data_IF_044224646148
#
_entry.id   IF_044224646148
#
_cell.length_a   1.000
_cell.length_b   1.000
_cell.length_c   1.000
_cell.angle_alpha   90.00
_cell.angle_beta   90.00
_cell.angle_gamma   90.00
#
_symmetry.space_group_name_H-M   'P 1'
#
loop_
_entity.id
_entity.type
_entity.pdbx_description
1 polymer ?
#
# COMPACT_ATOMS: atom_id res chain seq x y z
N UNK A 1 -39.73 27.51 31.21
CA UNK A 1 -38.58 26.41 31.00
C UNK A 1 -36.97 26.55 30.66
N UNK A 2 -36.59 27.52 30.98
CA UNK A 2 -35.15 27.91 30.71
C UNK A 2 -34.02 27.50 31.91
N UNK A 3 -34.70 27.37 33.23
CA UNK A 3 -34.45 27.52 34.74
C UNK A 3 -33.24 26.29 35.19
N UNK A 4 -33.90 25.52 34.55
CA UNK A 4 -33.27 24.22 34.65
C UNK A 4 -32.00 23.52 34.63
N UNK A 5 -31.68 24.25 33.07
CA UNK A 5 -29.91 24.19 32.43
C UNK A 5 -29.03 25.03 33.29
N UNK A 6 -29.96 26.63 34.04
CA UNK A 6 -28.26 26.72 34.65
C UNK A 6 -28.24 26.44 36.27
N UNK A 7 -28.53 25.57 36.97
CA UNK A 7 -28.53 25.06 37.64
C UNK A 7 -27.43 23.41 38.39
N UNK A 8 -27.37 22.96 36.83
CA UNK A 8 -26.41 21.85 36.41
C UNK A 8 -25.54 21.84 35.06
N UNK A 9 -25.14 23.37 34.92
CA UNK A 9 -24.46 24.12 33.81
C UNK A 9 -23.08 23.40 33.68
N UNK A 10 -22.65 23.15 34.83
CA UNK A 10 -21.36 22.93 34.91
C UNK A 10 -20.74 21.45 34.70
N UNK A 11 -21.73 21.09 35.06
CA UNK A 11 -22.30 19.35 34.46
C UNK A 11 -22.45 19.26 32.83
N UNK A 12 -23.18 19.87 32.63
CA UNK A 12 -23.82 19.89 31.12
C UNK A 12 -22.43 19.88 30.38
N UNK A 13 -21.77 20.90 30.61
CA UNK A 13 -20.42 21.96 30.14
C UNK A 13 -19.26 20.76 30.15
N UNK A 14 -19.46 20.13 31.27
CA UNK A 14 -17.90 19.25 31.25
C UNK A 14 -18.50 17.88 30.57
N UNK A 15 -19.51 17.20 29.96
CA UNK A 15 -19.85 16.31 29.63
C UNK A 15 -19.41 17.01 27.72
N UNK A 16 -20.09 18.37 27.80
CA UNK A 16 -20.13 18.57 26.08
C UNK A 16 -18.26 19.00 26.16
N UNK A 17 -17.28 19.00 26.63
CA UNK A 17 -15.87 19.10 26.80
C UNK A 17 -15.48 18.03 26.21
N UNK A 18 -16.21 16.49 27.19
CA UNK A 18 -15.51 15.60 27.24
C UNK A 18 -15.97 14.86 25.80
N UNK A 19 -17.04 15.01 25.12
CA UNK A 19 -17.31 14.59 24.25
C UNK A 19 -16.67 15.24 22.92
N UNK A 20 -16.68 16.60 22.88
CA UNK A 20 -15.96 17.36 21.37
C UNK A 20 -14.25 17.05 21.94
N UNK A 21 -13.97 16.55 22.43
CA UNK A 21 -12.11 16.35 22.79
C UNK A 21 -12.22 14.87 22.19
N UNK A 22 -12.84 13.72 22.99
CA UNK A 22 -13.09 12.13 22.12
C UNK A 22 -13.22 12.69 20.73
N UNK A 23 -14.36 13.12 20.17
CA UNK A 23 -15.00 13.51 18.82
C UNK A 23 -13.61 14.07 17.78
N UNK A 24 -12.49 15.13 18.54
CA UNK A 24 -12.24 15.41 17.91
C UNK A 24 -10.23 14.37 18.07
N UNK A 25 -10.41 13.71 18.91
CA UNK A 25 -9.14 12.80 19.00
C UNK A 25 -10.04 11.42 17.97
N UNK A 26 -10.99 11.15 17.75
CA UNK A 26 -11.53 10.18 16.92
C UNK A 26 -11.26 10.61 15.70
N UNK A 27 -11.28 11.82 15.27
CA UNK A 27 -11.39 12.34 14.08
C UNK A 27 -9.62 12.68 13.62
N UNK A 28 -9.04 13.26 14.08
CA UNK A 28 -7.34 13.69 14.37
C UNK A 28 -6.67 11.16 14.07
N UNK A 29 -7.44 10.96 14.42
CA UNK A 29 -6.81 9.39 14.30
C UNK A 29 -7.28 8.85 12.80
N UNK A 30 -8.73 9.24 12.51
CA UNK A 30 -8.79 8.88 11.49
C UNK A 30 -7.72 9.62 10.16
N UNK A 31 -7.91 11.32 10.05
CA UNK A 31 -7.20 11.65 9.49
C UNK A 31 -5.96 11.40 8.91
N UNK A 32 -5.00 10.99 9.93
CA UNK A 32 -3.43 10.32 10.36
C UNK A 32 -3.22 8.88 9.64
N UNK A 33 -4.67 8.36 9.99
CA UNK A 33 -4.57 7.05 9.05
C UNK A 33 -4.55 7.07 7.56
N UNK A 34 -5.45 8.37 7.44
CA UNK A 34 -5.82 8.37 5.60
C UNK A 34 -4.66 8.81 5.46
N UNK A 35 -3.98 9.94 5.70
CA UNK A 35 -2.59 10.37 5.65
C UNK A 35 -1.19 9.66 5.71
N UNK A 36 -1.50 8.60 6.23
CA UNK A 36 -0.31 7.27 6.49
C UNK A 36 -0.20 6.12 4.84
N UNK A 37 -1.82 5.98 5.12
CA UNK A 37 -2.33 5.02 3.89
C UNK A 37 -1.80 5.86 2.23
N UNK A 38 -1.75 7.38 2.48
CA UNK A 38 -1.73 8.13 1.33
C UNK A 38 0.16 7.79 0.77
N UNK A 39 0.62 8.60 2.49
CA UNK A 39 2.05 8.31 1.92
C UNK A 39 2.35 6.52 1.84
N UNK A 40 2.11 5.58 2.06
CA UNK A 40 2.46 4.56 1.75
C UNK A 40 2.09 4.58 0.13
N UNK A 41 1.02 4.56 -0.41
CA UNK A 41 0.61 4.14 -1.88
C UNK A 41 1.88 4.98 -2.66
N UNK A 42 1.79 6.29 -2.08
CA UNK A 42 2.42 7.39 -2.97
C UNK A 42 3.74 6.86 -3.07
N UNK A 43 4.80 6.05 -1.66
CA UNK A 43 6.03 5.67 -2.07
C UNK A 43 5.99 4.24 -2.43
N UNK A 44 4.91 3.34 -2.44
CA UNK A 44 4.84 2.05 -3.26
C UNK A 44 4.74 2.19 -4.77
N UNK A 45 3.89 3.27 -5.12
CA UNK A 45 4.00 3.74 -6.42
C UNK A 45 5.07 4.71 -7.36
N UNK A 46 5.91 5.01 -6.37
CA UNK A 46 7.23 6.11 -6.62
C UNK A 46 8.64 4.85 -6.35
N UNK A 47 8.30 3.77 -5.85
CA UNK A 47 9.15 2.67 -5.34
C UNK A 47 8.74 1.43 -7.24
N UNK A 48 7.76 1.72 -7.45
CA UNK A 48 6.80 0.58 -8.57
C UNK A 48 7.96 0.88 -9.76
N UNK A 49 8.54 2.28 -10.20
CA UNK A 49 9.07 2.70 -11.16
C UNK A 49 8.32 2.75 -12.39
N UNK A 50 8.44 2.28 -13.34
CA UNK A 50 7.99 2.20 -14.77
C UNK A 50 7.45 1.07 -14.87
N UNK A 51 6.73 0.65 -14.08
CA UNK A 51 5.91 -0.76 -14.50
C UNK A 51 4.46 -0.95 -13.71
N UNK A 52 3.69 -0.55 -14.82
CA UNK A 52 2.01 -0.24 -14.31
C UNK A 52 1.74 -1.55 -14.45
N UNK A 53 1.71 -3.07 -15.09
CA UNK A 53 1.43 -3.90 -14.85
C UNK A 53 2.04 -5.32 -14.97
N UNK A 54 2.12 -6.38 -13.96
CA UNK A 54 2.57 -7.44 -13.59
C UNK A 54 1.78 -8.77 -14.07
N UNK A 55 1.87 -9.40 -15.21
CA UNK A 55 1.84 -10.66 -14.99
C UNK A 55 2.26 -11.80 -14.41
N UNK A 56 1.92 -12.70 -13.59
CA UNK A 56 2.22 -13.73 -12.71
C UNK A 56 1.28 -14.47 -13.07
N UNK A 57 2.09 -16.20 -13.58
CA UNK A 57 1.11 -17.38 -13.65
C UNK A 57 1.94 -18.56 -12.76
N UNK A 58 1.14 -19.60 -12.34
CA UNK A 58 1.64 -20.86 -11.73
C UNK A 58 2.83 -21.29 -12.57
N UNK A 59 2.57 -21.44 -14.10
CA UNK A 59 4.02 -21.48 -14.59
C UNK A 59 4.42 -20.80 -15.07
N UNK A 60 5.94 -20.94 -15.61
CA UNK A 60 6.56 -20.24 -16.27
C UNK A 60 6.45 -20.31 -17.97
N UNK A 61 6.50 -19.05 -18.55
CA UNK A 61 5.88 -18.77 -19.59
C UNK A 61 7.04 -18.55 -20.62
N UNK A 62 7.00 -18.25 -22.17
CA UNK A 62 8.17 -18.21 -23.05
C UNK A 62 8.67 -16.43 -22.32
N UNK A 63 9.74 -16.30 -22.61
CA UNK A 63 10.49 -14.91 -22.17
C UNK A 63 10.34 -14.23 -24.03
N UNK A 64 9.83 -14.58 -24.84
CA UNK A 64 9.29 -14.28 -26.56
C UNK A 64 7.88 -13.62 -26.39
N UNK A 65 6.81 -14.48 -25.13
CA UNK A 65 5.82 -13.57 -25.08
C UNK A 65 5.79 -11.98 -24.64
N UNK A 66 6.63 -11.80 -24.24
CA UNK A 66 6.68 -10.15 -23.91
C UNK A 66 7.21 -9.48 -25.61
N UNK A 67 7.99 -9.89 -26.70
CA UNK A 67 8.12 -9.41 -27.71
C UNK A 67 6.63 -9.47 -28.49
N UNK A 68 6.27 -11.11 -28.23
CA UNK A 68 4.58 -10.85 -29.00
C UNK A 68 3.90 -10.54 -28.68
N UNK A 69 3.57 -9.78 -27.38
CA UNK A 69 2.57 -9.01 -26.70
C UNK A 69 3.00 -7.54 -27.60
N UNK A 70 4.64 -7.27 -27.66
CA UNK A 70 4.79 -5.99 -28.31
C UNK A 70 4.85 -5.59 -29.69
N UNK A 71 4.16 -7.33 -30.74
CA UNK A 71 3.82 -7.01 -31.81
C UNK A 71 2.56 -6.44 -31.99
N UNK A 72 1.52 -6.85 -31.21
CA UNK A 72 0.08 -6.44 -30.98
C UNK A 72 -0.54 -5.09 -30.84
N UNK A 73 -0.64 -4.58 -31.88
CA UNK A 73 -1.22 -3.16 -32.54
C UNK A 73 -1.98 -2.58 -30.92
N UNK A 74 -3.13 -3.45 -30.66
CA UNK A 74 -3.67 -3.38 -29.35
C UNK A 74 -2.98 -3.17 -27.71
N UNK A 75 -1.71 -3.88 -27.90
CA UNK A 75 -1.27 -3.61 -26.69
C UNK A 75 -0.25 -2.24 -26.96
N UNK A 76 0.80 -2.01 -27.90
CA UNK A 76 1.25 -0.91 -28.01
C UNK A 76 0.69 0.23 -27.85
N UNK A 77 -0.92 0.11 -28.20
CA UNK A 77 -1.61 1.52 -27.88
C UNK A 77 -1.76 1.52 -26.28
N UNK A 78 -1.56 0.89 -25.60
CA UNK A 78 -1.50 0.59 -24.10
C UNK A 78 -0.80 0.22 -23.19
N UNK A 79 0.16 -0.01 -23.91
CA UNK A 79 1.08 -0.10 -23.27
C UNK A 79 3.08 0.34 -24.18
N UNK A 80 3.72 0.58 -23.45
CA UNK A 80 4.99 1.42 -24.12
C UNK A 80 6.05 0.00 -24.39
N UNK A 81 6.02 -0.76 -22.85
CA UNK A 81 7.36 -1.71 -22.69
C UNK A 81 6.76 -2.85 -21.88
N UNK A 82 7.32 -4.33 -22.60
CA UNK A 82 7.04 -5.35 -22.26
C UNK A 82 8.04 -6.33 -21.43
N UNK A 83 8.40 -6.65 -19.98
CA UNK A 83 10.28 -7.09 -20.21
C UNK A 83 9.50 -8.28 -19.50
N UNK A 84 10.28 -9.46 -19.95
CA UNK A 84 10.10 -10.88 -19.20
C UNK A 84 11.07 -11.13 -17.68
N UNK A 85 10.57 -11.12 -16.72
CA UNK A 85 10.91 -11.28 -15.70
C UNK A 85 10.72 -12.89 -14.64
N UNK A 86 11.56 -13.52 -13.82
CA UNK A 86 11.45 -14.55 -13.39
C UNK A 86 11.54 -14.44 -11.74
N UNK A 87 10.42 -14.92 -11.36
CA UNK A 87 10.48 -14.61 -9.62
C UNK A 87 10.40 -16.41 -9.40
N UNK A 88 11.19 -16.14 -8.52
CA UNK A 88 11.84 -17.91 -7.70
C UNK A 88 12.39 -17.46 -6.33
N UNK A 89 10.79 -18.63 -5.52
CA UNK A 89 11.13 -18.77 -3.83
C UNK A 89 12.16 -19.67 -3.89
N UNK A 90 13.21 -18.93 -2.83
CA UNK A 90 14.34 -19.76 -2.52
C UNK A 90 15.05 -19.43 -1.56
N UNK A 91 16.32 -19.75 -1.16
CA UNK A 91 17.32 -19.68 -0.06
C UNK A 91 17.98 -18.68 -0.22
N UNK A 92 18.69 -17.92 0.49
CA UNK A 92 19.72 -17.40 0.41
C UNK A 92 21.04 -17.47 1.63
N UNK A 93 21.72 -17.60 1.02
CA UNK A 93 23.12 -17.91 2.39
C UNK A 93 23.96 -16.68 2.31
N UNK A 94 24.01 -15.78 3.08
CA UNK A 94 25.12 -15.14 3.36
C UNK A 94 26.75 -15.84 3.51
N UNK A 95 27.53 -15.52 2.71
CA UNK A 95 28.72 -16.21 2.19
C UNK A 95 29.41 -15.77 3.49
N UNK A 96 29.41 -14.92 4.28
CA UNK A 96 30.52 -14.21 5.65
C UNK A 96 30.03 -14.91 6.52
N UNK A 97 28.75 -15.10 7.11
CA UNK A 97 28.39 -15.77 8.21
C UNK A 97 27.28 -16.98 8.11
N UNK A 98 27.56 -17.45 6.83
CA UNK A 98 26.33 -18.52 7.04
C UNK A 98 24.88 -18.47 7.34
N UNK A 99 24.91 -17.07 7.47
CA UNK A 99 23.53 -16.68 8.07
C UNK A 99 22.20 -17.24 6.97
N UNK A 100 21.36 -18.16 6.75
CA UNK A 100 20.24 -18.23 6.07
C UNK A 100 18.87 -17.96 6.14
N UNK A 101 18.63 -17.38 4.77
CA UNK A 101 17.61 -16.80 4.93
C UNK A 101 16.30 -17.34 4.06
N UNK A 102 15.36 -17.97 4.52
CA UNK A 102 14.60 -19.22 3.74
C UNK A 102 13.11 -18.50 3.85
N UNK A 103 12.79 -18.66 2.10
CA UNK A 103 11.88 -18.18 1.63
C UNK A 103 11.66 -16.77 1.05
N UNK A 104 13.07 -16.47 0.62
CA UNK A 104 13.61 -15.07 -0.22
C UNK A 104 12.69 -15.27 -1.55
N UNK A 105 12.54 -14.13 -2.05
CA UNK A 105 12.22 -13.62 -3.34
C UNK A 105 13.58 -13.50 -4.52
N UNK A 106 13.36 -14.27 -5.50
CA UNK A 106 14.69 -14.25 -6.50
C UNK A 106 13.98 -13.00 -7.57
N UNK A 107 14.24 -12.19 -7.76
CA UNK A 107 13.76 -11.63 -9.21
C UNK A 107 14.88 -11.63 -9.99
N UNK A 108 14.81 -12.03 -11.72
CA UNK A 108 15.87 -12.36 -12.34
C UNK A 108 15.16 -12.20 -13.87
#
# INVERSE_FOLDING_TARGET
MKKNLLYYWRINLAVVLGAAIAAAVLTGALLVGDSVRGSLRDMTLERLGDIDYALVSERFFRAALAEDLMQSPRFRDLFYRAAPAILLSGSAVAPQNKARASQVEITG
#
